data_IF_155625555800
#
_entry.id   IF_155625555800
#
_cell.length_a   1.000
_cell.length_b   1.000
_cell.length_c   1.000
_cell.angle_alpha   90.00
_cell.angle_beta   90.00
_cell.angle_gamma   90.00
#
_symmetry.space_group_name_H-M   'P 1'
#
loop_
_entity.id
_entity.type
_entity.pdbx_description
1 polymer ?
#
# COMPACT_ATOMS: atom_id res chain seq x y z
N UNK A 1 -12.53 50.82 3.47
CA UNK A 1 -13.66 50.30 3.96
C UNK A 1 -14.77 50.02 2.71
N UNK A 2 -15.56 51.02 2.21
CA UNK A 2 -16.51 50.88 1.15
C UNK A 2 -16.38 49.97 -0.08
N UNK A 3 -15.04 50.25 -0.59
CA UNK A 3 -14.80 49.31 -1.72
C UNK A 3 -14.37 48.01 -1.24
N UNK A 4 -13.81 47.66 -0.31
CA UNK A 4 -14.09 46.28 0.11
C UNK A 4 -15.05 45.31 0.63
N UNK A 5 -16.62 45.80 1.02
CA UNK A 5 -17.33 45.59 0.85
C UNK A 5 -18.14 45.46 -0.32
N UNK A 6 -18.34 46.25 -1.61
CA UNK A 6 -18.56 46.14 -2.69
C UNK A 6 -17.92 44.75 -3.28
N UNK A 7 -16.68 44.57 -3.36
CA UNK A 7 -16.02 43.52 -3.68
C UNK A 7 -16.89 42.07 -3.20
N UNK A 8 -16.76 42.30 -1.66
CA UNK A 8 -17.22 40.96 -0.68
C UNK A 8 -18.80 40.47 -1.27
N UNK A 9 -19.50 41.43 -1.47
CA UNK A 9 -20.71 41.21 -1.81
C UNK A 9 -20.83 40.57 -3.63
N UNK A 10 -20.01 41.27 -4.28
CA UNK A 10 -19.92 40.87 -5.88
C UNK A 10 -19.31 39.50 -5.91
N UNK A 11 -18.65 38.99 -4.77
CA UNK A 11 -17.96 37.50 -4.94
C UNK A 11 -18.97 36.74 -4.33
N UNK A 12 -19.71 37.24 -3.37
CA UNK A 12 -20.97 36.02 -2.39
C UNK A 12 -22.35 36.36 -3.40
N UNK A 13 -22.47 37.11 -4.00
CA UNK A 13 -24.14 37.07 -4.75
C UNK A 13 -23.75 36.68 -6.41
N UNK A 14 -22.23 37.02 -7.06
CA UNK A 14 -22.07 36.83 -8.09
C UNK A 14 -20.88 35.76 -8.52
N UNK A 15 -20.37 34.71 -7.91
CA UNK A 15 -19.90 33.87 -8.27
C UNK A 15 -19.99 33.14 -7.31
N UNK A 16 -20.07 33.13 -5.63
CA UNK A 16 -19.69 32.17 -4.82
C UNK A 16 -21.78 31.05 -5.21
N UNK A 17 -22.39 32.04 -4.43
CA UNK A 17 -24.02 31.71 -4.64
C UNK A 17 -24.39 31.35 -5.97
N UNK A 18 -24.12 31.39 -7.02
CA UNK A 18 -24.65 30.97 -8.26
C UNK A 18 -24.05 29.49 -8.84
N UNK A 19 -22.36 29.55 -8.41
CA UNK A 19 -21.84 28.15 -8.35
C UNK A 19 -22.37 27.47 -7.35
N UNK A 20 -22.50 27.29 -6.49
CA UNK A 20 -22.77 26.15 -5.25
C UNK A 20 -24.72 25.52 -5.79
N UNK A 21 -25.37 26.77 -5.87
CA UNK A 21 -26.71 26.71 -6.66
C UNK A 21 -26.71 25.55 -7.56
N UNK A 22 -25.20 25.98 -8.63
CA UNK A 22 -25.45 25.42 -9.81
C UNK A 22 -24.86 23.90 -9.56
N UNK A 23 -24.01 23.37 -8.93
CA UNK A 23 -23.39 22.36 -8.79
C UNK A 23 -24.51 21.64 -7.31
N UNK A 24 -25.47 22.14 -7.25
CA UNK A 24 -26.16 21.60 -6.16
C UNK A 24 -28.08 21.16 -7.14
N UNK A 25 -27.97 22.02 -8.11
CA UNK A 25 -29.32 21.72 -8.78
C UNK A 25 -28.60 21.23 -10.49
N UNK A 26 -27.46 20.34 -10.44
CA UNK A 26 -26.35 20.62 -11.81
C UNK A 26 -27.68 19.49 -12.47
N UNK A 27 -28.40 18.92 -12.28
CA UNK A 27 -29.08 17.93 -13.55
C UNK A 27 -29.68 18.46 -14.30
N UNK A 28 -30.81 19.46 -13.18
CA UNK A 28 -32.10 20.07 -13.81
C UNK A 28 -32.05 21.34 -14.33
N UNK A 29 -30.14 22.16 -14.12
CA UNK A 29 -29.75 22.97 -14.87
C UNK A 29 -29.01 22.80 -16.35
N UNK A 30 -28.51 21.57 -16.25
CA UNK A 30 -28.14 20.65 -17.56
C UNK A 30 -29.52 20.96 -18.53
N UNK A 31 -30.17 20.20 -18.15
CA UNK A 31 -31.29 19.91 -18.80
C UNK A 31 -32.36 21.32 -19.20
N UNK A 32 -32.40 21.99 -18.72
CA UNK A 32 -32.85 23.80 -18.99
C UNK A 32 -32.37 24.13 -20.03
N UNK A 33 -30.48 24.24 -19.96
CA UNK A 33 -29.72 24.62 -20.72
C UNK A 33 -29.50 24.05 -22.21
N UNK A 34 -29.29 22.52 -22.48
CA UNK A 34 -29.58 21.38 -22.87
C UNK A 34 -29.67 21.95 -24.30
N UNK A 35 -31.00 22.59 -24.67
CA UNK A 35 -31.54 23.11 -25.85
C UNK A 35 -30.74 24.34 -26.77
N UNK A 36 -30.63 25.43 -25.63
CA UNK A 36 -30.13 26.18 -25.81
C UNK A 36 -28.56 26.37 -26.00
N UNK A 37 -27.48 25.26 -25.39
CA UNK A 37 -26.30 24.76 -25.83
C UNK A 37 -26.48 24.39 -26.88
N UNK A 38 -27.40 23.47 -27.06
CA UNK A 38 -27.43 22.08 -28.36
C UNK A 38 -27.64 23.54 -29.99
N UNK A 39 -28.26 24.18 -29.88
CA UNK A 39 -28.52 25.22 -30.79
C UNK A 39 -27.07 26.31 -31.25
N UNK A 40 -26.25 26.41 -29.86
CA UNK A 40 -25.22 27.39 -30.30
C UNK A 40 -23.89 26.67 -31.02
N UNK A 41 -23.95 25.07 -30.39
CA UNK A 41 -22.97 24.48 -30.75
C UNK A 41 -23.27 23.96 -32.06
N UNK A 42 -24.80 23.82 -32.73
CA UNK A 42 -24.95 23.78 -33.95
C UNK A 42 -24.30 24.98 -35.24
N UNK A 43 -24.41 26.25 -34.69
CA UNK A 43 -23.87 27.10 -35.27
C UNK A 43 -22.69 27.11 -35.02
N UNK A 44 -22.12 26.87 -33.98
CA UNK A 44 -20.54 26.92 -34.04
C UNK A 44 -19.79 26.19 -34.37
N UNK A 45 -20.33 24.83 -34.57
CA UNK A 45 -19.82 23.43 -35.74
C UNK A 45 -19.18 23.86 -36.81
N UNK A 46 -19.70 24.52 -37.97
CA UNK A 46 -18.53 25.28 -38.98
C UNK A 46 -17.44 25.57 -38.65
N UNK A 47 -17.79 26.46 -37.73
CA UNK A 47 -16.27 27.31 -37.49
C UNK A 47 -15.55 26.66 -36.68
N UNK A 48 -16.05 25.52 -35.33
CA UNK A 48 -14.96 24.86 -35.40
C UNK A 48 -14.02 24.11 -35.92
N UNK A 49 -15.18 23.35 -37.35
CA UNK A 49 -14.31 22.68 -38.28
C UNK A 49 -13.01 23.79 -38.94
N UNK A 50 -13.35 24.48 -39.24
CA UNK A 50 -12.31 25.17 -39.79
C UNK A 50 -11.36 25.62 -38.90
N UNK A 51 -11.17 26.14 -38.20
CA UNK A 51 -10.25 25.71 -36.96
C UNK A 51 -9.51 24.64 -36.74
N UNK A 52 -9.95 24.03 -36.70
CA UNK A 52 -9.71 22.47 -36.51
C UNK A 52 -8.68 21.96 -37.35
N UNK A 53 -9.69 22.20 -38.69
CA UNK A 53 -8.93 22.28 -40.01
C UNK A 53 -7.05 22.63 -40.43
N UNK A 54 -7.44 23.92 -40.12
CA UNK A 54 -6.29 24.51 -39.48
C UNK A 54 -5.03 24.59 -38.87
N UNK A 55 -5.70 24.52 -37.69
CA UNK A 55 -4.73 23.81 -36.39
C UNK A 55 -3.82 22.25 -37.01
N UNK A 56 -4.69 21.17 -37.34
CA UNK A 56 -4.23 20.34 -38.36
C UNK A 56 -3.12 20.43 -39.62
N UNK A 57 -3.46 21.39 -40.29
CA UNK A 57 -2.49 22.12 -41.04
C UNK A 57 -1.41 22.22 -40.83
N UNK A 58 -1.12 23.53 -39.97
CA UNK A 58 -0.46 23.89 -38.92
C UNK A 58 0.87 22.91 -37.98
N UNK A 59 0.03 21.83 -37.30
CA UNK A 59 0.30 20.77 -36.82
C UNK A 59 1.31 19.74 -38.20
N UNK A 60 0.51 19.35 -39.23
CA UNK A 60 1.39 18.52 -40.32
C UNK A 60 2.40 19.34 -40.95
N UNK A 61 2.45 20.74 -40.63
CA UNK A 61 3.70 21.80 -41.28
C UNK A 61 4.38 21.87 -40.44
N UNK A 62 4.61 21.50 -39.25
CA UNK A 62 5.55 21.41 -38.17
C UNK A 62 5.56 20.04 -37.51
N UNK A 63 5.70 18.93 -38.39
CA UNK A 63 6.00 18.02 -38.24
C UNK A 63 5.41 17.16 -36.90
N UNK A 64 4.71 17.31 -35.99
CA UNK A 64 4.04 17.42 -34.85
C UNK A 64 3.34 16.02 -35.09
N UNK A 65 4.05 15.09 -34.27
CA UNK A 65 3.13 13.79 -34.39
C UNK A 65 2.24 13.54 -33.71
N UNK A 66 0.75 13.35 -33.81
CA UNK A 66 -0.20 13.83 -33.20
C UNK A 66 -1.06 12.36 -33.61
N UNK A 67 0.16 11.48 -33.28
CA UNK A 67 -0.69 9.82 -33.07
C UNK A 67 -0.68 9.79 -31.80
N UNK A 68 -0.29 10.12 -30.68
CA UNK A 68 -0.52 9.96 -29.35
C UNK A 68 -1.78 10.15 -28.86
N UNK A 69 -2.48 9.61 -29.23
CA UNK A 69 -3.75 9.65 -28.18
C UNK A 69 -3.38 10.03 -26.92
N UNK A 70 -3.30 11.78 -26.44
CA UNK A 70 -3.53 12.23 -25.28
C UNK A 70 -4.87 12.38 -24.28
N UNK A 71 -5.32 10.52 -23.94
CA UNK A 71 -6.77 10.54 -23.39
C UNK A 71 -6.56 8.87 -22.47
N UNK A 72 -5.27 8.50 -22.66
CA UNK A 72 -4.99 7.54 -21.38
C UNK A 72 -4.93 8.21 -20.47
N UNK A 73 -6.04 8.25 -19.18
CA UNK A 73 -5.82 8.27 -17.73
C UNK A 73 -4.51 8.34 -17.86
N UNK A 74 -3.45 8.71 -16.75
CA UNK A 74 -2.31 8.56 -16.48
C UNK A 74 -2.28 7.86 -14.91
N UNK A 75 -1.27 6.76 -14.36
CA UNK A 75 -1.25 6.75 -13.32
C UNK A 75 -1.62 7.47 -11.69
N UNK A 76 -1.20 9.11 -12.41
CA UNK A 76 -1.04 10.05 -11.51
C UNK A 76 -2.81 10.24 -10.88
N UNK A 77 -3.34 10.18 -12.63
CA UNK A 77 -4.40 10.75 -12.68
C UNK A 77 -5.01 9.90 -11.84
N UNK A 78 -5.50 8.75 -11.94
CA UNK A 78 -5.96 7.30 -11.43
C UNK A 78 -5.59 7.92 -10.12
N UNK A 79 -4.61 7.41 -9.58
CA UNK A 79 -4.26 7.87 -8.20
C UNK A 79 -4.70 8.95 -7.36
N UNK A 80 -5.15 10.15 -8.17
CA UNK A 80 -5.73 11.29 -7.70
C UNK A 80 -6.89 11.25 -7.25
N UNK A 81 -7.92 10.14 -8.58
CA UNK A 81 -9.35 9.59 -8.55
C UNK A 81 -9.67 9.22 -7.23
N UNK A 82 -8.63 8.32 -6.80
CA UNK A 82 -8.81 7.21 -5.56
C UNK A 82 -8.94 8.11 -4.82
N UNK A 83 -7.53 9.00 -4.60
CA UNK A 83 -7.48 9.79 -3.45
C UNK A 83 -9.54 10.51 -3.34
N UNK A 84 -9.36 11.19 -4.01
CA UNK A 84 -10.29 12.00 -3.74
C UNK A 84 -12.05 11.51 -3.69
N UNK A 85 -11.66 10.43 -4.17
CA UNK A 85 -13.02 9.48 -3.46
C UNK A 85 -13.18 8.57 -2.15
N UNK A 86 -12.29 8.56 -1.88
CA UNK A 86 -11.64 8.48 -0.59
C UNK A 86 -12.12 9.47 0.57
N UNK A 87 -11.38 10.72 0.22
CA UNK A 87 -11.83 11.99 0.69
C UNK A 87 -13.45 12.46 0.61
N UNK A 88 -14.15 12.09 -0.14
CA UNK A 88 -15.49 11.90 -0.35
C UNK A 88 -16.42 10.85 0.18
N UNK A 89 -15.64 10.01 1.15
CA UNK A 89 -16.31 8.85 1.73
C UNK A 89 -17.17 7.88 0.69
N UNK A 90 -16.40 7.48 -0.44
CA UNK A 90 -16.78 6.56 -1.03
C UNK A 90 -16.12 5.19 -1.03
N UNK A 91 -14.89 5.05 -1.31
CA UNK A 91 -14.04 4.40 -0.47
C UNK A 91 -13.49 4.22 0.51
N UNK A 92 -13.31 3.11 1.18
CA UNK A 92 -12.76 2.70 2.68
C UNK A 92 -11.02 2.89 2.65
N UNK A 93 -10.40 3.25 3.66
CA UNK A 93 -9.36 3.26 3.53
C UNK A 93 -8.11 1.99 2.82
N UNK A 94 -8.96 1.34 3.13
CA UNK A 94 -8.41 -0.16 2.95
C UNK A 94 -8.55 -0.36 1.68
N UNK A 95 -9.79 0.02 1.28
CA UNK A 95 -9.54 -0.16 -0.45
C UNK A 95 -8.75 0.53 -1.03
N UNK A 96 -8.50 1.62 -1.04
CA UNK A 96 -8.10 2.89 -1.57
C UNK A 96 -6.74 2.05 -1.06
N UNK A 97 -6.16 1.85 0.02
CA UNK A 97 -4.87 0.98 -0.07
C UNK A 97 -4.30 -0.18 -0.84
N UNK A 98 -5.48 -0.95 -1.08
CA UNK A 98 -5.42 -2.10 -2.59
C UNK A 98 -5.38 -1.68 -3.61
N UNK A 99 -6.46 -1.02 -3.79
CA UNK A 99 -6.33 -0.26 -5.53
C UNK A 99 -4.69 0.80 -5.69
N UNK A 100 -4.49 1.50 -4.60
CA UNK A 100 -3.37 1.95 -4.91
C UNK A 100 -1.74 0.93 -5.36
N UNK A 101 -1.99 -0.83 -4.44
CA UNK A 101 -1.23 -1.61 -4.00
C UNK A 101 -1.25 -2.45 -6.02
N UNK A 102 -2.52 -2.37 -6.05
CA UNK A 102 -2.77 -3.04 -7.56
C UNK A 102 -2.15 -2.47 -8.65
N UNK A 103 -1.47 -0.67 -8.67
CA UNK A 103 -1.26 -0.04 -9.71
C UNK A 103 0.64 -0.37 -9.24
N UNK A 104 0.80 -0.42 -8.23
CA UNK A 104 2.66 -0.51 -7.84
C UNK A 104 2.93 -1.86 -8.45
N UNK A 105 1.94 -2.74 -8.46
CA UNK A 105 1.82 -4.11 -8.14
C UNK A 105 2.42 -4.49 -10.36
N UNK A 106 1.61 -3.39 -10.66
CA UNK A 106 2.25 -3.36 -12.19
C UNK A 106 3.50 -3.23 -13.08
N UNK A 107 4.78 -2.45 -12.07
CA UNK A 107 5.78 -2.14 -12.20
C UNK A 107 6.97 -2.69 -10.97
N UNK A 108 6.39 -3.23 -10.10
CA UNK A 108 7.37 -4.23 -9.31
C UNK A 108 7.71 -4.99 -10.20
N UNK A 109 9.24 -5.49 -9.65
CA UNK A 109 10.08 -6.48 -9.97
C UNK A 109 10.55 -7.75 -8.91
N UNK A 110 10.24 -8.94 -9.37
CA UNK A 110 10.59 -9.98 -8.91
C UNK A 110 11.92 -9.79 -7.29
N UNK A 111 13.08 -9.06 -7.50
CA UNK A 111 13.99 -8.91 -6.40
C UNK A 111 13.19 -7.80 -5.24
N UNK A 112 11.84 -7.02 -5.46
CA UNK A 112 11.21 -6.06 -4.44
C UNK A 112 10.80 -6.64 -3.49
N UNK A 113 10.46 -7.93 -4.15
CA UNK A 113 9.04 -8.59 -3.44
C UNK A 113 9.84 -9.96 -2.59
N UNK A 114 10.99 -10.05 -2.88
CA UNK A 114 11.37 -11.44 -2.81
C UNK A 114 12.13 -11.52 -1.11
N UNK A 115 11.75 -12.90 -0.84
CA UNK A 115 12.75 -13.34 0.42
C UNK A 115 14.22 -13.22 0.23
N UNK A 116 14.76 -12.63 0.95
CA UNK A 116 16.61 -12.42 0.49
C UNK A 116 16.81 -13.81 0.51
N UNK A 117 18.39 -14.62 0.11
CA UNK A 117 18.84 -15.68 0.05
C UNK A 117 19.11 -16.33 1.91
N UNK A 118 19.79 -14.84 2.67
CA UNK A 118 19.78 -14.87 3.69
C UNK A 118 19.21 -15.38 4.95
N UNK A 119 17.83 -15.59 4.14
CA UNK A 119 16.40 -15.49 5.02
C UNK A 119 15.41 -16.56 4.79
N UNK A 120 16.37 -17.38 3.66
CA UNK A 120 15.50 -19.00 3.50
C UNK A 120 15.79 -19.74 4.02
N UNK A 121 15.12 -20.61 4.50
CA UNK A 121 15.11 -21.80 5.37
C UNK A 121 15.21 -23.00 3.98
N UNK A 122 16.20 -23.75 4.15
CA UNK A 122 16.67 -24.34 3.35
C UNK A 122 17.56 -25.71 3.93
N UNK A 123 17.62 -27.05 3.27
CA UNK A 123 17.81 -28.56 3.28
C UNK A 123 18.84 -29.22 2.44
N UNK A 124 20.05 -29.58 2.75
CA UNK A 124 20.92 -30.26 1.78
C UNK A 124 19.97 -31.47 1.18
N UNK A 125 20.32 -32.23 0.23
CA UNK A 125 20.26 -32.93 -0.27
C UNK A 125 20.06 -34.29 -0.30
N UNK A 126 21.56 -34.74 0.89
CA UNK A 126 21.68 -34.90 1.80
C UNK A 126 21.67 -35.82 3.12
N UNK A 127 20.06 -34.65 3.71
CA UNK A 127 19.67 -34.86 4.55
C UNK A 127 18.83 -35.92 5.56
N UNK A 128 19.08 -35.96 6.75
CA UNK A 128 18.60 -37.32 7.66
C UNK A 128 17.06 -37.00 7.44
N UNK A 129 16.25 -38.24 7.92
CA UNK A 129 14.82 -38.01 7.99
C UNK A 129 14.41 -37.57 9.46
N UNK A 130 15.34 -37.64 10.42
CA UNK A 130 15.15 -36.69 11.62
C UNK A 130 15.47 -35.44 11.63
N UNK A 131 16.80 -35.28 10.91
CA UNK A 131 17.13 -33.91 10.75
C UNK A 131 15.85 -32.76 10.08
N UNK A 132 15.40 -33.24 8.95
CA UNK A 132 14.69 -33.03 7.99
C UNK A 132 13.36 -32.70 8.54
N UNK A 133 12.81 -33.89 9.49
CA UNK A 133 11.75 -33.66 10.57
C UNK A 133 11.65 -32.54 11.73
N UNK A 134 13.27 -32.03 12.12
CA UNK A 134 13.28 -30.97 12.66
C UNK A 134 13.23 -29.70 12.03
N UNK A 135 13.68 -29.92 10.89
CA UNK A 135 13.86 -28.53 10.13
C UNK A 135 12.20 -27.49 10.18
N UNK A 136 11.09 -29.11 9.70
CA UNK A 136 9.87 -28.26 9.20
C UNK A 136 9.24 -28.48 10.53
N UNK A 137 9.65 -28.63 11.59
CA UNK A 137 9.26 -28.73 13.20
C UNK A 137 9.56 -27.33 13.79
N UNK A 138 10.92 -26.88 13.44
CA UNK A 138 11.39 -25.54 14.30
C UNK A 138 10.62 -24.63 13.01
N UNK A 139 10.89 -24.48 11.81
CA UNK A 139 10.65 -23.56 11.32
C UNK A 139 9.18 -23.54 10.71
N UNK A 140 8.26 -24.47 10.82
CA UNK A 140 7.02 -24.47 10.62
C UNK A 140 6.45 -24.08 8.80
N UNK A 141 7.51 -24.26 7.97
CA UNK A 141 6.86 -24.09 6.69
C UNK A 141 6.34 -25.60 6.14
N UNK A 142 5.59 -24.83 4.96
CA UNK A 142 4.92 -25.99 4.47
C UNK A 142 6.02 -26.48 3.33
N UNK A 143 6.71 -25.64 2.70
CA UNK A 143 7.77 -26.20 2.01
C UNK A 143 9.38 -25.45 2.04
N UNK A 144 10.12 -26.24 1.52
CA UNK A 144 11.60 -26.28 1.90
C UNK A 144 12.10 -26.56 0.49
N UNK A 145 12.95 -25.21 -0.05
CA UNK A 145 13.71 -25.56 -1.17
C UNK A 145 15.07 -26.80 -0.77
N UNK A 146 15.75 -27.47 -1.61
CA UNK A 146 16.38 -28.37 -1.57
C UNK A 146 17.47 -27.97 -2.19
N UNK A 147 19.13 -28.10 -1.46
CA UNK A 147 20.04 -27.54 -2.52
C UNK A 147 21.17 -28.92 -2.57
N UNK A 148 22.16 -29.21 -3.25
CA UNK A 148 23.03 -29.95 -3.48
C UNK A 148 24.63 -29.13 -3.71
N UNK A 149 25.30 -29.85 -2.63
CA UNK A 149 26.73 -28.87 -2.64
C UNK A 149 26.74 -27.73 -2.29
N UNK A 150 26.20 -27.02 -2.55
CA UNK A 150 26.49 -25.39 -3.08
C UNK A 150 24.59 -24.78 -2.43
N UNK A 151 24.44 -23.18 -1.61
CA UNK A 151 22.94 -23.12 -1.45
C UNK A 151 22.52 -22.61 -2.86
N UNK A 152 23.49 -22.00 -4.21
CA UNK A 152 23.10 -21.19 -4.41
C UNK A 152 22.90 -22.64 -5.77
N UNK A 153 22.71 -23.97 -5.46
CA UNK A 153 22.58 -25.32 -6.69
C UNK A 153 21.26 -25.65 -5.84
N UNK A 154 20.05 -25.06 -6.37
CA UNK A 154 18.79 -25.59 -5.63
C UNK A 154 18.45 -26.57 -6.90
N UNK A 155 18.25 -27.46 -6.44
CA UNK A 155 17.77 -29.01 -7.08
C UNK A 155 16.41 -29.45 -6.82
N UNK A 156 15.47 -28.94 -6.31
CA UNK A 156 13.73 -28.77 -5.81
C UNK A 156 13.89 -28.17 -4.73
N UNK A 157 12.27 -29.04 -4.72
CA UNK A 157 11.44 -28.23 -3.69
C UNK A 157 11.00 -29.31 -2.61
N UNK A 158 11.35 -29.35 -1.96
CA UNK A 158 9.96 -30.64 -0.60
C UNK A 158 8.74 -30.32 -0.02
N UNK A 159 7.84 -30.84 -0.21
CA UNK A 159 6.72 -30.34 0.81
C UNK A 159 6.83 -31.24 2.37
N UNK A 160 6.05 -30.63 2.99
CA UNK A 160 5.92 -31.09 4.21
C UNK A 160 5.09 -32.63 4.16
N UNK A 161 3.40 -32.26 3.24
CA UNK A 161 2.57 -33.30 3.30
C UNK A 161 3.73 -34.79 2.36
N UNK A 162 4.10 -34.36 1.41
CA UNK A 162 5.06 -35.36 0.91
C UNK A 162 5.72 -36.18 1.94
N UNK A 163 6.46 -35.40 2.25
CA UNK A 163 7.72 -35.99 3.90
C UNK A 163 6.44 -36.71 4.86
N UNK A 164 5.15 -36.13 5.75
CA UNK A 164 4.73 -36.68 6.34
C UNK A 164 4.07 -37.96 6.14
N UNK A 165 3.54 -38.32 4.66
CA UNK A 165 2.95 -39.41 4.43
C UNK A 165 4.04 -40.46 3.09
N UNK A 166 5.60 -40.26 3.74
CA UNK A 166 6.21 -40.92 2.69
C UNK A 166 6.53 -42.40 4.07
N UNK A 167 6.38 -43.32 3.83
CA UNK A 167 5.66 -45.13 3.78
C UNK A 167 7.24 -45.70 3.86
N UNK A 168 8.52 -44.46 3.19
CA UNK A 168 9.72 -45.47 2.70
C UNK A 168 10.63 -45.92 3.60
N UNK A 169 11.89 -46.71 3.93
CA UNK A 169 12.74 -46.61 4.65
C UNK A 169 13.34 -45.06 5.51
N UNK A 170 12.91 -44.92 6.66
CA UNK A 170 13.34 -43.75 7.49
C UNK A 170 14.88 -43.44 7.26
N UNK A 171 15.74 -44.89 7.66
CA UNK A 171 16.49 -44.94 7.45
C UNK A 171 17.96 -44.33 6.39
N UNK A 172 17.29 -44.40 5.44
CA UNK A 172 18.09 -44.89 4.02
C UNK A 172 16.90 -43.43 3.46
N UNK A 173 16.86 -42.31 3.86
CA UNK A 173 15.72 -41.43 2.95
C UNK A 173 16.36 -40.86 1.76
N UNK A 174 15.41 -41.59 0.45
CA UNK A 174 16.21 -40.58 -0.64
C UNK A 174 15.46 -38.84 -0.92
N UNK A 175 15.69 -38.24 -0.28
CA UNK A 175 14.62 -36.95 -0.48
C UNK A 175 14.58 -36.43 -2.07
N UNK A 176 15.22 -36.76 -3.10
CA UNK A 176 14.88 -36.50 -4.51
C UNK A 176 14.08 -37.08 -4.95
N UNK A 177 14.21 -38.54 -4.58
CA UNK A 177 12.37 -38.94 -4.61
C UNK A 177 11.35 -38.01 -4.18
N UNK A 178 11.29 -37.21 -3.43
CA UNK A 178 10.43 -36.46 -2.61
C UNK A 178 9.93 -35.93 -2.77
N UNK A 179 11.15 -34.67 -3.43
CA UNK A 179 11.31 -33.67 -4.33
C UNK A 179 10.60 -33.27 -5.24
N UNK A 180 9.74 -31.99 -5.76
CA UNK A 180 9.44 -31.46 -6.78
C UNK A 180 10.69 -30.69 -7.57
N UNK A 181 10.26 -30.10 -8.67
CA UNK A 181 10.77 -29.55 -9.80
C UNK A 181 10.58 -28.09 -9.32
N UNK A 182 12.07 -27.33 -8.97
CA UNK A 182 11.79 -25.89 -8.66
C UNK A 182 11.52 -24.98 -9.50
N UNK A 183 10.44 -24.24 -9.98
CA UNK A 183 10.35 -22.92 -10.72
C UNK A 183 11.42 -21.86 -10.28
N UNK A 184 11.96 -21.73 -11.25
CA UNK A 184 12.60 -20.52 -11.67
C UNK A 184 12.51 -19.33 -12.05
N UNK A 185 12.93 -18.34 -11.44
CA UNK A 185 12.78 -16.63 -12.14
C UNK A 185 14.02 -16.47 -12.20
N UNK A 186 13.63 -15.08 -12.43
CA UNK A 186 15.33 -13.70 -12.23
C UNK A 186 14.61 -12.48 -11.95
N UNK A 187 15.52 -12.11 -11.21
CA UNK A 187 15.30 -10.79 -10.44
C UNK A 187 14.58 -9.59 -10.56
N UNK A 188 14.79 -9.76 -11.95
CA UNK A 188 14.39 -8.26 -12.96
C UNK A 188 12.95 -9.00 -13.69
N UNK A 189 12.30 -9.86 -13.38
CA UNK A 189 11.03 -10.28 -13.63
C UNK A 189 10.13 -9.10 -13.34
N UNK A 190 8.75 -8.93 -13.85
CA UNK A 190 8.16 -7.94 -13.61
C UNK A 190 6.82 -9.39 -12.63
N UNK A 191 6.63 -8.88 -11.50
CA UNK A 191 5.61 -9.26 -10.57
C UNK A 191 4.64 -9.61 -10.67
N UNK A 192 3.64 -8.74 -11.68
CA UNK A 192 2.66 -9.08 -12.27
C UNK A 192 2.73 -10.05 -13.49
N UNK A 193 3.36 -10.18 -13.99
CA UNK A 193 3.53 -11.28 -14.89
C UNK A 193 3.84 -13.04 -14.01
N UNK A 194 5.03 -12.55 -13.76
CA UNK A 194 5.16 -13.59 -12.39
C UNK A 194 3.89 -14.45 -11.97
N UNK A 195 3.10 -13.54 -11.29
CA UNK A 195 2.07 -14.03 -10.45
C UNK A 195 1.08 -14.89 -11.77
N UNK A 196 1.08 -13.88 -13.02
CA UNK A 196 -0.24 -14.74 -13.75
C UNK A 196 0.44 -16.05 -14.26
N UNK A 197 1.41 -16.64 -14.11
CA UNK A 197 2.35 -17.47 -14.97
C UNK A 197 2.32 -18.47 -13.31
N UNK A 198 2.80 -18.03 -12.39
CA UNK A 198 2.52 -19.07 -11.26
C UNK A 198 1.13 -19.32 -10.79
N UNK A 199 0.10 -18.37 -11.01
CA UNK A 199 -1.08 -18.88 -10.96
C UNK A 199 -1.52 -19.82 -11.86
N UNK A 200 -1.58 -19.55 -13.38
CA UNK A 200 -1.97 -20.00 -14.04
C UNK A 200 -1.21 -21.66 -14.05
N UNK A 201 -0.15 -22.28 -13.84
CA UNK A 201 0.44 -23.62 -13.84
C UNK A 201 0.68 -23.97 -12.12
N UNK A 202 -0.30 -23.22 -11.30
CA UNK A 202 -0.06 -23.47 -9.96
C UNK A 202 1.08 -23.75 -9.57
N UNK A 203 1.75 -23.45 -9.35
CA UNK A 203 3.47 -23.33 -8.70
C UNK A 203 2.99 -22.01 -7.80
N UNK A 204 3.17 -22.94 -6.24
CA UNK A 204 3.27 -22.61 -5.18
C UNK A 204 4.61 -21.44 -4.62
N UNK A 205 5.66 -21.70 -5.20
CA UNK A 205 6.91 -21.34 -4.51
C UNK A 205 7.63 -21.25 -5.75
N UNK A 206 8.54 -20.17 -6.06
CA UNK A 206 9.52 -20.28 -7.49
C UNK A 206 10.47 -19.39 -6.93
N UNK A 207 12.09 -19.89 -7.00
CA UNK A 207 13.88 -19.65 -6.88
C UNK A 207 13.17 -18.64 -7.79
N UNK A 208 13.85 -17.82 -7.50
CA UNK A 208 15.08 -16.00 -8.26
C UNK A 208 16.51 -16.38 -8.27
N UNK A 209 17.12 -15.96 -9.21
CA UNK A 209 18.50 -16.21 -9.77
C UNK A 209 18.97 -14.56 -9.93
N UNK A 210 19.78 -14.62 -9.71
CA UNK A 210 20.71 -13.16 -10.28
C UNK A 210 21.42 -13.54 -11.74
N UNK A 211 21.55 -12.79 -12.42
CA UNK A 211 22.39 -12.45 -13.85
C UNK A 211 23.57 -13.60 -13.59
N UNK A 212 24.15 -13.79 -12.76
CA UNK A 212 25.03 -15.34 -12.54
C UNK A 212 24.73 -16.38 -12.46
N UNK A 213 23.23 -16.95 -12.19
CA UNK A 213 22.62 -18.01 -12.25
C UNK A 213 22.59 -18.51 -10.72
N UNK A 214 23.03 -17.43 -9.66
CA UNK A 214 22.94 -17.86 -8.20
C UNK A 214 21.90 -17.39 -8.07
N UNK A 215 21.07 -18.39 -6.42
CA UNK A 215 20.54 -17.99 -5.75
C UNK A 215 21.02 -16.52 -4.95
N UNK A 216 19.37 -15.54 -5.26
CA UNK A 216 19.10 -14.62 -5.28
C UNK A 216 18.45 -14.28 -4.01
N UNK A 217 17.02 -14.83 -4.02
CA UNK A 217 15.81 -15.17 -3.15
C UNK A 217 14.97 -15.95 -3.60
N UNK A 218 13.40 -15.82 -2.73
CA UNK A 218 12.72 -16.99 -3.06
C UNK A 218 11.34 -16.09 -3.06
N UNK A 219 9.91 -16.71 -3.96
CA UNK A 219 8.98 -16.08 -3.81
C UNK A 219 7.77 -17.00 -3.63
N UNK A 220 6.92 -17.11 -2.83
CA UNK A 220 6.09 -17.71 -2.24
C UNK A 220 4.24 -16.69 -3.30
N UNK A 221 3.67 -18.00 -3.28
CA UNK A 221 1.95 -17.19 -4.00
C UNK A 221 1.71 -16.24 -3.20
N UNK A 222 1.56 -16.38 -1.87
CA UNK A 222 1.33 -15.97 -0.39
C UNK A 222 1.93 -14.09 -0.56
N UNK A 223 3.38 -14.13 -0.89
CA UNK A 223 4.20 -12.96 -0.72
C UNK A 223 3.45 -11.97 -1.96
N UNK A 224 2.88 -12.40 -2.93
CA UNK A 224 2.42 -12.25 -4.38
C UNK A 224 1.23 -11.61 -4.15
N UNK A 225 0.54 -12.04 -3.17
CA UNK A 225 -0.88 -11.81 -3.15
C UNK A 225 -0.91 -10.51 -1.67
N UNK A 226 0.17 -10.59 -0.48
CA UNK A 226 0.35 -9.41 0.15
C UNK A 226 0.76 -8.07 -0.44
N UNK A 227 1.73 -8.33 -1.26
CA UNK A 227 1.73 -7.11 -2.05
C UNK A 227 0.63 -6.31 -2.98
N UNK A 228 -0.80 -6.83 -2.63
CA UNK A 228 -1.76 -6.61 -3.19
C UNK A 228 -2.95 -5.90 -2.18
N UNK A 229 -2.79 -7.31 -1.27
CA UNK A 229 -3.82 -7.23 -0.15
C UNK A 229 -3.78 -6.00 1.19
N UNK A 230 -1.96 -6.01 1.38
CA UNK A 230 -1.24 -5.70 2.35
C UNK A 230 -1.08 -6.82 3.52
N UNK A 231 -0.35 -6.52 4.63
CA UNK A 231 -0.44 -7.65 5.31
C UNK A 231 -1.48 -8.76 5.80
N UNK A 232 -1.33 -9.63 5.09
CA UNK A 232 -2.30 -10.75 5.77
C UNK A 232 -1.91 -11.31 6.96
N UNK A 233 -2.49 -11.39 8.05
CA UNK A 233 -2.57 -11.34 9.59
C UNK A 233 -2.79 -13.61 9.71
N UNK A 234 -1.78 -14.18 9.74
CA UNK A 234 -0.96 -15.33 10.09
C UNK A 234 -2.14 -15.69 10.84
N UNK A 235 -2.75 -17.07 10.74
CA UNK A 235 -3.46 -18.02 12.27
C UNK A 235 -2.44 -18.16 13.10
N UNK A 236 -1.29 -17.91 12.91
CA UNK A 236 -0.25 -17.94 14.32
C UNK A 236 0.12 -17.03 14.59
N UNK A 237 -0.05 -15.63 13.62
CA UNK A 237 0.00 -14.49 14.57
C UNK A 237 -0.36 -13.60 15.88
N UNK A 238 -0.56 -14.85 16.78
CA UNK A 238 -1.04 -14.73 18.30
C UNK A 238 -0.50 -13.83 18.95
N UNK A 239 0.68 -13.50 18.95
CA UNK A 239 1.66 -12.30 19.32
C UNK A 239 1.99 -11.13 18.71
N UNK A 240 1.46 -10.75 17.76
CA UNK A 240 1.72 -9.52 16.79
C UNK A 240 0.43 -8.51 17.47
N UNK A 241 0.67 -8.04 18.34
CA UNK A 241 0.01 -7.11 19.14
C UNK A 241 -0.58 -5.80 18.31
N UNK A 242 -1.71 -5.56 18.67
CA UNK A 242 -2.82 -5.03 17.61
C UNK A 242 -2.08 -2.60 17.58
N UNK A 243 -1.86 -2.92 16.65
CA UNK A 243 -1.26 -1.60 16.46
C UNK A 243 -1.79 -0.11 16.96
N UNK A 244 -2.96 -0.62 17.73
CA UNK A 244 -3.52 0.23 18.79
C UNK A 244 -4.16 -0.67 19.55
N UNK A 245 -3.80 -0.52 20.89
CA UNK A 245 -4.19 -1.62 21.77
C UNK A 245 -4.79 -0.48 22.89
N UNK A 246 -6.17 -0.73 23.50
CA UNK A 246 -6.64 -0.39 24.16
C UNK A 246 -6.29 -0.59 25.42
N UNK A 247 -5.64 0.20 26.52
CA UNK A 247 -5.79 0.03 27.99
C UNK A 247 -6.71 0.23 28.96
N UNK A 248 -7.03 1.73 28.91
CA UNK A 248 -8.42 1.94 29.20
C UNK A 248 -8.98 3.35 28.54
N UNK A 249 -10.51 3.87 28.81
CA UNK A 249 -11.33 4.75 28.27
C UNK A 249 -10.91 5.86 27.73
N UNK A 250 -9.47 6.59 27.65
CA UNK A 250 -8.48 7.18 27.19
C UNK A 250 -6.74 7.00 26.76
N UNK A 251 -6.47 5.74 27.89
CA UNK A 251 -5.36 5.21 27.50
C UNK A 251 -5.09 4.15 26.01
N UNK A 252 -3.79 4.21 25.69
CA UNK A 252 -3.88 3.65 24.06
C UNK A 252 -2.32 3.07 24.03
N UNK A 253 -1.91 1.58 24.00
CA UNK A 253 -0.75 1.56 23.48
C UNK A 253 -0.86 1.47 22.03
N UNK A 254 0.44 2.00 21.47
CA UNK A 254 0.37 2.34 20.18
C UNK A 254 1.90 1.83 19.68
N UNK A 255 2.01 1.01 18.65
CA UNK A 255 3.19 0.98 17.82
C UNK A 255 3.93 1.79 17.14
N UNK A 256 4.87 2.06 17.41
CA UNK A 256 5.48 3.34 16.89
C UNK A 256 5.66 3.74 15.12
N UNK A 257 5.44 2.34 14.50
CA UNK A 257 5.40 2.19 12.96
C UNK A 257 4.09 2.92 12.75
N UNK A 258 3.03 3.02 13.37
CA UNK A 258 1.33 3.14 13.24
C UNK A 258 1.44 4.60 12.64
N UNK A 259 1.10 4.62 11.50
CA UNK A 259 0.52 5.84 10.77
C UNK A 259 -0.20 6.92 11.46
N UNK A 260 -0.09 8.50 11.76
CA UNK A 260 -0.89 9.09 12.26
C UNK A 260 -2.19 9.37 11.71
N UNK A 261 -2.33 9.24 10.28
CA UNK A 261 -4.11 8.89 10.26
C UNK A 261 -4.89 8.06 10.58
N UNK A 262 -4.03 6.78 10.68
CA UNK A 262 -4.88 5.56 11.45
C UNK A 262 -5.18 5.71 13.09
N UNK A 263 -4.22 6.20 13.65
CA UNK A 263 -4.53 6.80 14.65
C UNK A 263 -5.86 7.82 14.88
N UNK A 264 -6.09 8.78 14.51
CA UNK A 264 -6.63 9.91 14.12
C UNK A 264 -7.94 9.48 13.72
N UNK A 265 -8.11 8.34 12.94
CA UNK A 265 -9.34 7.54 12.04
C UNK A 265 -9.72 7.21 13.49
N UNK A 266 -9.14 6.06 14.36
CA UNK A 266 -9.70 5.10 15.21
C UNK A 266 -9.53 5.79 16.71
N UNK A 267 -8.86 7.14 16.60
CA UNK A 267 -9.40 7.58 17.97
C UNK A 267 -10.67 8.85 17.82
N UNK A 268 -10.86 9.35 16.61
CA UNK A 268 -11.24 10.47 16.57
C UNK A 268 -10.80 12.11 16.56
N UNK A 269 -9.50 12.17 16.60
CA UNK A 269 -8.61 13.14 17.02
C UNK A 269 -7.92 13.48 15.97
N UNK A 270 -7.68 15.02 15.46
CA UNK A 270 -7.21 15.26 14.34
C UNK A 270 -5.72 15.62 14.36
N UNK A 271 -4.87 13.97 14.72
CA UNK A 271 -3.30 14.12 14.50
C UNK A 271 -2.93 14.08 12.98
N UNK A 272 -2.29 14.88 12.67
CA UNK A 272 -2.18 15.33 11.63
C UNK A 272 -0.74 16.11 11.48
N UNK A 273 0.36 15.46 10.73
CA UNK A 273 1.75 16.16 10.65
C UNK A 273 1.92 16.33 9.00
N UNK A 274 2.60 17.48 8.57
CA UNK A 274 3.10 17.44 7.16
C UNK A 274 4.59 16.95 7.10
N UNK A 275 5.06 16.84 8.15
CA UNK A 275 6.67 16.00 8.04
C UNK A 275 6.60 14.42 8.65
N UNK A 276 5.78 13.97 9.29
CA UNK A 276 5.84 13.01 9.56
C UNK A 276 4.77 12.12 9.33
N UNK A 277 4.61 10.77 9.08
CA UNK A 277 4.01 10.02 8.59
C UNK A 277 3.58 8.87 9.81
N UNK A 278 4.17 8.60 10.93
CA UNK A 278 4.18 7.88 11.81
C UNK A 278 4.43 8.38 13.16
N UNK A 279 3.75 7.51 14.33
CA UNK A 279 3.57 7.92 15.70
C UNK A 279 5.09 8.44 15.79
N UNK A 280 6.21 7.58 16.01
CA UNK A 280 7.55 7.63 16.30
C UNK A 280 8.00 8.81 15.78
N UNK A 281 7.92 9.15 14.69
CA UNK A 281 8.03 10.48 14.22
C UNK A 281 7.36 11.51 14.74
N UNK A 282 6.47 11.65 14.79
CA UNK A 282 5.56 12.70 15.66
C UNK A 282 6.55 13.08 17.15
N UNK A 283 6.20 11.87 18.06
CA UNK A 283 7.14 11.90 19.23
C UNK A 283 8.74 12.47 19.00
N UNK A 284 9.23 12.12 17.95
CA UNK A 284 10.77 12.59 18.00
C UNK A 284 10.64 14.06 17.41
N UNK A 285 9.81 14.80 16.50
CA UNK A 285 9.50 15.51 16.36
C UNK A 285 8.90 16.28 17.75
N UNK A 286 8.04 16.09 18.64
CA UNK A 286 7.83 17.22 19.71
C UNK A 286 9.34 17.19 20.49
N UNK A 287 10.01 16.15 20.62
CA UNK A 287 11.26 15.98 21.87
C UNK A 287 12.32 16.97 21.20
N UNK A 288 12.61 17.07 19.65
CA UNK A 288 13.49 17.73 18.76
C UNK A 288 14.56 16.58 19.31
N UNK A 289 14.52 15.25 19.95
CA UNK A 289 16.09 14.32 19.64
C UNK A 289 15.33 13.24 19.81
N UNK A 290 16.32 12.21 19.24
CA UNK A 290 15.74 10.72 19.83
C UNK A 290 15.58 10.62 21.53
N UNK A 291 14.41 9.84 21.45
CA UNK A 291 14.30 9.47 23.24
C UNK A 291 14.56 8.49 23.66
N UNK A 292 14.40 8.13 24.68
CA UNK A 292 14.86 7.15 25.61
C UNK A 292 13.68 6.50 26.39
N UNK A 293 13.65 5.16 26.77
CA UNK A 293 12.49 4.91 27.57
C UNK A 293 12.19 5.12 28.96
N UNK A 294 10.90 5.68 28.49
CA UNK A 294 10.18 6.88 29.78
C UNK A 294 9.88 8.10 29.89
N UNK A 295 10.67 8.59 28.83
CA UNK A 295 10.38 9.85 27.89
C UNK A 295 9.09 10.84 27.84
N UNK A 296 8.73 11.48 27.56
CA UNK A 296 7.24 11.93 27.82
C UNK A 296 7.44 13.17 26.69
N UNK A 297 6.23 13.10 25.85
CA UNK A 297 6.13 14.22 25.22
C UNK A 297 4.40 15.06 25.11
N UNK A 298 3.87 16.18 25.09
CA UNK A 298 2.69 16.46 24.81
C UNK A 298 2.43 17.45 23.77
N UNK A 299 1.32 17.43 23.01
CA UNK A 299 0.49 18.24 22.10
C UNK A 299 -0.49 18.47 22.55
N UNK A 300 -1.53 19.37 21.91
CA UNK A 300 -3.07 19.65 22.05
C UNK A 300 -3.89 18.67 22.66
N UNK A 301 -3.62 17.76 22.11
CA UNK A 301 -4.96 16.44 22.06
C UNK A 301 -4.18 15.79 22.94
N UNK A 302 -3.25 15.12 22.97
CA UNK A 302 -2.82 13.61 24.08
C UNK A 302 -1.02 14.14 24.14
N UNK A 303 -1.10 13.40 25.47
CA UNK A 303 0.38 12.69 26.07
C UNK A 303 0.95 11.22 25.62
N UNK A 304 2.28 11.46 25.08
CA UNK A 304 2.61 10.70 24.64
C UNK A 304 3.99 10.08 25.55
N UNK A 305 3.95 8.35 25.81
CA UNK A 305 5.69 8.42 26.58
C UNK A 305 5.87 7.02 25.45
N UNK A 306 6.73 7.01 25.56
CA UNK A 306 8.19 5.98 25.04
C UNK A 306 8.51 4.81 25.85
N UNK A 307 7.57 3.57 25.74
CA UNK A 307 7.12 2.42 26.32
C UNK A 307 8.82 2.00 26.18
N UNK A 308 8.96 1.56 24.87
CA UNK A 308 10.31 0.61 24.62
C UNK A 308 10.68 1.20 23.35
N UNK A 309 12.05 0.65 22.91
CA UNK A 309 13.27 1.47 22.00
C UNK A 309 14.03 0.23 21.90
N UNK A 310 13.66 -0.17 20.52
CA UNK A 310 14.78 -1.18 19.65
C UNK A 310 15.70 -0.25 18.72
N UNK A 311 17.12 -0.21 19.09
CA UNK A 311 18.01 0.38 18.18
C UNK A 311 17.84 2.09 18.04
N UNK A 312 17.64 2.19 17.31
CA UNK A 312 17.54 3.78 16.74
C UNK A 312 15.70 3.82 16.00
N UNK A 313 15.03 3.16 17.06
CA UNK A 313 13.49 2.89 16.30
C UNK A 313 12.99 3.16 17.56
N UNK A 314 11.89 3.71 17.71
CA UNK A 314 10.78 3.90 19.11
C UNK A 314 9.72 2.57 18.19
N UNK A 315 9.42 1.49 19.22
CA UNK A 315 8.94 0.32 19.18
C UNK A 315 7.68 0.61 19.34
N UNK A 316 6.83 1.23 20.80
CA UNK A 316 5.72 1.51 20.91
C UNK A 316 5.87 2.24 22.27
N UNK A 317 4.66 3.09 21.70
CA UNK A 317 4.28 4.86 22.73
C UNK A 317 3.05 4.29 23.61
N UNK A 318 3.16 4.93 24.82
CA UNK A 318 1.93 5.11 25.35
C UNK A 318 1.06 6.42 24.91
N UNK A 319 0.15 6.60 24.45
CA UNK A 319 -0.85 7.47 24.17
C UNK A 319 -1.89 7.85 25.03
N UNK A 320 -1.76 9.03 25.73
CA UNK A 320 -2.95 9.20 26.72
C UNK A 320 -3.63 10.30 26.16
N UNK A 321 -5.33 10.61 25.94
CA UNK A 321 -6.12 11.70 25.37
C UNK A 321 -6.25 12.48 26.73
N UNK A 322 -5.86 13.54 26.22
CA UNK A 322 -6.15 15.41 27.18
C UNK A 322 -7.91 14.53 26.53
N UNK A 323 -8.55 15.34 27.81
CA UNK A 323 -10.17 15.57 28.11
C UNK A 323 -10.32 16.69 27.23
N UNK A 324 -11.29 16.58 26.12
CA UNK A 324 -11.60 18.08 25.35
C UNK A 324 -12.65 18.84 26.12
N UNK A 325 -11.93 20.04 26.16
CA UNK A 325 -11.81 20.90 26.90
C UNK A 325 -13.80 21.64 25.46
N UNK A 326 -14.77 21.44 26.56
CA UNK A 326 -15.73 21.90 26.19
C UNK A 326 -15.80 23.22 26.76
N UNK A 327 -15.62 24.20 25.50
CA UNK A 327 -15.68 25.55 25.49
C UNK A 327 -17.30 25.90 25.96
N UNK A 328 -17.94 25.59 27.17
CA UNK A 328 -19.35 26.63 27.70
C UNK A 328 -19.43 28.04 27.05
N UNK A 329 -20.35 27.96 26.16
CA UNK A 329 -20.54 29.55 25.54
C UNK A 329 -21.04 30.49 26.60
N UNK A 330 -20.03 31.28 26.90
CA UNK A 330 -20.06 32.53 27.83
C UNK A 330 -21.45 33.07 27.32
N UNK A 331 -22.73 33.19 27.98
CA UNK A 331 -24.01 33.44 28.26
C UNK A 331 -23.35 35.47 28.38
N UNK A 332 -23.69 35.99 26.95
CA UNK A 332 -24.07 37.40 27.15
C UNK A 332 -24.44 38.10 28.17
N UNK A 333 -24.51 38.58 29.12
CA UNK A 333 -25.54 39.56 29.96
C UNK A 333 -25.70 40.48 28.55
#
# INVERSE_FOLDING_TARGET
QRQMCIRDRILIFGEITPKNLATKNAEKLALFYSSSISAITHILTPVIFIVNQFARFLMFLLRVDTSKKSSSITEDELRTFVDVSHEEGVIESEERKMITNIVDFGDTLAKDVMIPRMDIAMVEANISYDELLTEFTENKYARLPVYEETIDHIIGIINLKDFVFYQGDKENLNIKSLMREAHVTYEYKNVSELFMEMRKDSIPMTIVLDEYGALAGLITMEDLIEEIVGELRDEYDTDEEDDIQVLSDSVYKVLGSTPLDDIAEALGVPLKSDDYDSIAGHVINLLEHFPTEGETAEDEFARYTVLKVDGNRIDTVKLELKPKITEEPEEAE
#
